data_IF_243352003177
#
_entry.id   IF_243352003177
#
_cell.length_a   1.000
_cell.length_b   1.000
_cell.length_c   1.000
_cell.angle_alpha   90.00
_cell.angle_beta   90.00
_cell.angle_gamma   90.00
#
_symmetry.space_group_name_H-M   'P 1'
#
loop_
_entity.id
_entity.type
_entity.pdbx_description
1 polymer ?
#
# COMPACT_ATOMS: atom_id res chain seq x y z
N UNK A 1 8.11 -26.14 21.40
CA UNK A 1 8.93 -26.23 21.28
C UNK A 1 8.25 -25.53 20.24
N UNK A 2 7.95 -25.22 19.76
CA UNK A 2 8.20 -24.95 18.65
C UNK A 2 8.00 -23.51 18.62
N UNK A 3 8.53 -22.93 19.63
CA UNK A 3 8.77 -21.33 19.39
C UNK A 3 9.42 -21.13 17.36
N UNK A 4 10.71 -21.72 17.62
CA UNK A 4 10.51 -21.70 16.25
C UNK A 4 9.30 -22.26 14.96
N UNK A 5 8.86 -22.93 15.31
CA UNK A 5 7.82 -23.49 14.38
C UNK A 5 6.40 -21.88 14.02
N UNK A 6 6.60 -21.07 15.38
CA UNK A 6 5.71 -20.24 15.34
C UNK A 6 6.36 -19.18 14.86
N UNK A 7 7.66 -18.72 15.17
CA UNK A 7 8.30 -17.93 14.90
C UNK A 7 8.11 -17.73 13.40
N UNK A 8 8.73 -19.04 12.10
CA UNK A 8 8.34 -19.13 10.94
C UNK A 8 7.12 -19.41 10.05
N UNK A 9 5.89 -19.02 10.97
CA UNK A 9 4.78 -18.97 10.53
C UNK A 9 4.59 -17.55 10.48
N UNK A 10 5.03 -16.90 11.19
CA UNK A 10 4.50 -14.96 11.71
C UNK A 10 5.76 -14.26 11.08
N UNK A 11 6.74 -14.89 10.30
CA UNK A 11 7.53 -14.43 9.77
C UNK A 11 7.14 -14.55 7.96
N UNK A 12 6.09 -15.63 7.83
CA UNK A 12 5.71 -15.81 6.30
C UNK A 12 4.37 -15.21 6.50
N UNK A 13 3.77 -14.54 7.34
CA UNK A 13 2.52 -13.65 6.87
C UNK A 13 3.34 -12.36 6.76
N UNK A 14 2.55 -11.83 5.42
CA UNK A 14 2.98 -11.05 4.82
C UNK A 14 1.52 -9.85 4.52
N UNK A 15 2.27 -8.56 4.62
CA UNK A 15 0.43 -7.69 4.42
C UNK A 15 0.81 -7.22 3.05
N UNK A 16 0.39 -7.18 2.17
CA UNK A 16 0.50 -6.76 1.11
C UNK A 16 -0.46 -5.07 1.25
N UNK A 17 0.81 -4.91 0.51
CA UNK A 17 0.04 -2.87 0.17
C UNK A 17 0.83 -2.47 -0.75
N UNK A 18 1.31 -3.15 -2.01
CA UNK A 18 1.53 -2.84 -3.46
C UNK A 18 0.40 -1.90 -3.65
N UNK A 19 -0.67 -2.10 -4.00
CA UNK A 19 -1.58 -1.26 -4.31
C UNK A 19 -2.55 -0.75 -3.60
N UNK A 20 -3.81 0.25 -4.16
CA UNK A 20 -4.36 0.61 -2.87
C UNK A 20 -5.62 0.15 -2.85
N UNK A 21 -6.15 -1.28 -3.89
CA UNK A 21 -7.26 -2.11 -3.39
C UNK A 21 -6.08 -2.98 -2.15
N UNK A 22 -4.91 -3.69 -2.34
CA UNK A 22 -4.21 -4.36 -1.46
C UNK A 22 -4.33 -3.84 -0.11
N UNK A 23 -4.03 -2.55 -0.01
CA UNK A 23 -3.99 -1.57 1.26
C UNK A 23 -5.61 -1.92 2.25
N UNK A 24 -6.50 -1.39 1.07
CA UNK A 24 -7.40 -1.53 1.70
C UNK A 24 -8.18 -3.23 2.32
N UNK A 25 -7.40 -3.87 1.56
CA UNK A 25 -7.93 -5.23 2.60
C UNK A 25 -6.77 -6.02 3.54
N UNK A 26 -5.54 -5.03 3.50
CA UNK A 26 -5.18 -4.98 4.41
C UNK A 26 -5.44 -4.27 5.62
N UNK A 27 -6.43 -3.10 5.92
CA UNK A 27 -7.01 -2.54 6.53
C UNK A 27 -7.74 -3.16 7.56
N UNK A 28 -8.95 -3.67 6.35
CA UNK A 28 -9.87 -4.55 6.78
C UNK A 28 -9.46 -5.89 7.85
N UNK A 29 -8.32 -6.71 7.50
CA UNK A 29 -7.65 -7.28 7.60
C UNK A 29 -7.26 -7.33 9.38
N UNK A 30 -6.60 -5.89 9.22
CA UNK A 30 -6.07 -5.40 10.78
C UNK A 30 -7.68 -5.36 11.53
N UNK A 31 -8.39 -4.74 10.84
CA UNK A 31 -9.55 -4.17 12.00
C UNK A 31 -10.37 -5.92 12.45
N UNK A 32 -10.67 -7.12 11.49
CA UNK A 32 -11.00 -7.92 11.98
C UNK A 32 -10.01 -8.66 13.39
N UNK A 33 -8.66 -8.53 12.23
CA UNK A 33 -8.02 -9.08 13.77
C UNK A 33 -8.11 -8.60 15.04
N UNK A 34 -8.60 -7.26 15.69
CA UNK A 34 -8.45 -6.21 16.37
C UNK A 34 -9.57 -6.77 17.18
N UNK A 35 -10.75 -6.98 16.03
CA UNK A 35 -12.40 -7.92 16.56
C UNK A 35 -11.87 -8.61 17.37
N UNK A 36 -11.26 -9.84 16.48
CA UNK A 36 -11.37 -11.02 16.96
C UNK A 36 -10.20 -11.30 18.30
N UNK A 37 -9.64 -10.10 18.55
CA UNK A 37 -8.83 -10.39 19.96
C UNK A 37 -7.12 -11.15 19.14
N UNK A 38 -6.87 -10.89 18.22
CA UNK A 38 -5.56 -11.42 17.60
C UNK A 38 -4.94 -10.57 17.54
N UNK A 39 -4.99 -9.27 17.89
CA UNK A 39 -3.88 -8.33 18.23
C UNK A 39 -4.75 -7.20 18.76
N UNK A 40 -3.98 -6.55 19.83
CA UNK A 40 -4.46 -5.04 20.36
C UNK A 40 -4.28 -3.98 19.81
N UNK A 41 -5.38 -2.92 20.19
CA UNK A 41 -5.55 -1.58 19.53
C UNK A 41 -3.77 -0.96 19.30
N UNK A 42 -2.94 -0.90 20.20
CA UNK A 42 -1.50 0.06 19.62
C UNK A 42 -0.89 -0.90 18.80
N UNK A 43 -1.28 -2.11 18.48
CA UNK A 43 -0.50 -2.73 17.11
C UNK A 43 -1.84 -2.47 15.76
N UNK A 44 -2.62 -2.30 16.21
CA UNK A 44 -3.32 -2.27 15.43
C UNK A 44 -3.53 -0.75 14.63
N UNK A 45 -3.13 0.13 15.65
CA UNK A 45 -3.08 1.61 15.42
C UNK A 45 -1.55 1.71 14.64
N UNK A 46 -0.38 0.91 14.95
CA UNK A 46 0.67 1.24 14.15
C UNK A 46 0.59 0.50 12.50
N UNK A 47 0.01 -0.66 12.69
CA UNK A 47 -0.22 -1.33 11.24
C UNK A 47 -0.93 -0.07 10.36
N UNK A 48 -1.99 0.41 11.17
CA UNK A 48 -2.89 0.84 9.96
C UNK A 48 -2.28 2.17 9.61
N UNK A 49 -1.40 3.02 10.62
CA UNK A 49 -0.68 3.89 10.49
C UNK A 49 0.11 3.55 9.12
N UNK A 50 0.91 2.60 9.19
CA UNK A 50 1.89 1.96 7.82
C UNK A 50 0.96 1.91 6.75
N UNK A 51 -0.35 1.39 6.92
CA UNK A 51 -0.85 1.50 5.47
C UNK A 51 -1.24 2.64 5.27
N UNK A 52 -1.36 3.81 5.59
CA UNK A 52 -2.09 4.96 5.38
C UNK A 52 -0.75 5.68 4.97
N UNK A 53 0.43 5.51 5.46
CA UNK A 53 1.56 5.53 4.46
C UNK A 53 1.63 5.11 3.46
N UNK A 54 1.47 4.07 3.12
CA UNK A 54 1.88 3.47 2.20
C UNK A 54 0.79 3.86 0.84
N UNK A 55 -0.43 4.01 1.33
CA UNK A 55 -1.04 4.33 0.46
C UNK A 55 -1.39 5.90 0.40
N UNK A 56 -0.17 6.56 0.98
CA UNK A 56 0.02 8.22 0.11
C UNK A 56 1.25 8.06 -0.48
N UNK A 57 1.98 6.88 -0.62
CA UNK A 57 3.34 6.72 -1.15
C UNK A 57 2.49 6.44 -2.72
N UNK A 58 1.70 5.44 -2.87
CA UNK A 58 0.92 4.76 -4.15
C UNK A 58 0.40 5.94 -4.65
N UNK A 59 -0.28 6.56 -4.06
CA UNK A 59 -0.85 8.13 -4.44
C UNK A 59 -0.07 9.13 -5.48
N UNK A 60 1.17 9.49 -4.55
CA UNK A 60 2.26 9.99 -5.39
C UNK A 60 2.82 9.26 -6.75
N UNK A 61 2.99 8.14 -5.98
CA UNK A 61 3.49 7.14 -7.68
C UNK A 61 2.12 7.75 -9.06
N UNK A 62 1.48 7.21 -8.68
CA UNK A 62 0.15 7.43 -9.27
C UNK A 62 0.16 8.79 -10.16
N UNK A 63 0.34 9.84 -9.19
CA UNK A 63 0.39 11.36 -9.76
C UNK A 63 1.45 11.76 -10.82
N UNK A 64 2.46 10.78 -10.19
CA UNK A 64 3.55 11.07 -11.02
C UNK A 64 3.75 10.70 -12.48
N UNK A 65 3.27 9.43 -12.30
CA UNK A 65 2.83 8.26 -14.03
C UNK A 65 1.84 9.69 -14.46
N UNK A 66 1.03 10.12 -13.91
CA UNK A 66 0.27 10.86 -14.80
C UNK A 66 0.76 12.26 -15.22
N UNK A 67 1.55 12.96 -14.44
CA UNK A 67 2.58 13.64 -15.39
C UNK A 67 3.23 13.22 -15.76
N UNK A 68 3.87 12.10 -16.23
CA UNK A 68 4.53 11.79 -17.23
C UNK A 68 4.34 11.69 -18.31
N UNK A 69 2.92 11.45 -18.52
CA UNK A 69 2.09 11.19 -19.61
C UNK A 69 1.35 12.26 -19.89
N UNK A 70 1.27 13.05 -19.17
CA UNK A 70 0.55 14.67 -19.72
C UNK A 70 1.98 15.40 -20.43
N UNK A 71 2.74 15.18 -19.77
CA UNK A 71 4.10 16.30 -20.36
C UNK A 71 4.77 15.25 -21.86
N UNK A 72 4.41 13.71 -22.27
CA UNK A 72 4.69 13.50 -23.40
C UNK A 72 3.69 13.80 -24.06
N UNK A 73 2.46 14.19 -23.73
CA UNK A 73 1.27 14.60 -24.76
C UNK A 73 1.37 15.96 -25.13
N UNK A 74 1.82 16.64 -24.03
CA UNK A 74 2.12 18.20 -24.14
C UNK A 74 3.09 18.29 -25.65
N UNK A 75 4.57 17.35 -25.22
CA UNK A 75 5.45 17.11 -25.96
C UNK A 75 4.94 16.54 -28.07
N UNK A 76 3.85 15.79 -27.83
CA UNK A 76 3.78 15.46 -28.91
C UNK A 76 2.70 16.29 -29.66
N UNK A 77 2.16 17.42 -28.94
CA UNK A 77 1.34 18.35 -29.60
C UNK A 77 2.20 19.42 -30.01
N UNK A 78 3.27 19.80 -29.20
CA UNK A 78 3.74 21.09 -29.66
C UNK A 78 4.93 20.84 -31.18
N UNK A 79 5.38 19.33 -31.65
CA UNK A 79 5.90 18.59 -32.51
C UNK A 79 4.90 18.89 -33.29
N UNK A 80 3.65 18.27 -33.46
CA UNK A 80 2.76 18.71 -34.66
C UNK A 80 2.35 20.00 -34.64
N UNK A 81 2.55 21.27 -33.69
CA UNK A 81 2.35 22.45 -34.00
C UNK A 81 3.08 23.19 -34.94
N UNK A 82 4.55 22.62 -34.94
CA UNK A 82 5.77 22.97 -35.40
C UNK A 82 5.87 22.50 -36.91
N UNK A 83 4.84 21.72 -37.74
CA UNK A 83 4.60 21.27 -39.05
C UNK A 83 4.17 22.45 -39.43
#
# INVERSE_FOLDING_TARGET
>A
MRPASLGDKMEKKRLKMGTSREVRRTINRINNMLLNGEIDAKVANALIYGCNAALGAIRVDEQQAKLDELEKLVKELEQNEHR
#
